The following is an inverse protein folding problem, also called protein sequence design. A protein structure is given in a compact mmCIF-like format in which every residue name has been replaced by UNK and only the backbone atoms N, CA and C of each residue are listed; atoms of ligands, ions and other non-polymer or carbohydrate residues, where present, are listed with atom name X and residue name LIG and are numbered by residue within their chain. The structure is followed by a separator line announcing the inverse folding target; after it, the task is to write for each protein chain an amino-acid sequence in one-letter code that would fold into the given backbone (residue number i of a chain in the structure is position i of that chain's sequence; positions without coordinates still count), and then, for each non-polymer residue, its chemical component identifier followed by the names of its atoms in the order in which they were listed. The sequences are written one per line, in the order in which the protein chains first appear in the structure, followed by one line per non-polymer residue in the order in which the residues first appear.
data_IF_997386768137
#
_entry.id   IF_997386768137
#
_cell.length_a   1.000
_cell.length_b   1.000
_cell.length_c   1.000
_cell.angle_alpha   90.00
_cell.angle_beta   90.00
_cell.angle_gamma   90.00
#
_symmetry.space_group_name_H-M   'P 1'
#
loop_
_entity.id
_entity.type
_entity.pdbx_description
1 polymer ?
#
# COMPACT_ATOMS: atom_id res chain seq x y z
N UNK A 1 22.00 -69.73 63.57
CA UNK A 1 21.08 -68.42 63.48
C UNK A 1 21.84 -67.09 63.99
N UNK A 2 21.64 -66.11 63.00
CA UNK A 2 22.74 -65.36 63.13
C UNK A 2 22.40 -63.85 64.09
N UNK A 3 23.92 -64.04 65.11
CA UNK A 3 24.08 -62.87 65.48
C UNK A 3 25.53 -61.56 65.17
N UNK A 4 24.68 -60.80 65.06
CA UNK A 4 25.61 -59.31 64.19
C UNK A 4 26.64 -59.17 64.40
N UNK A 5 27.18 -58.18 63.54
CA UNK A 5 28.30 -57.31 64.09
C UNK A 5 29.85 -57.35 64.43
N UNK A 6 30.35 -57.02 63.10
CA UNK A 6 31.86 -56.38 63.11
C UNK A 6 32.17 -56.48 61.47
N UNK A 7 32.66 -55.42 60.86
CA UNK A 7 33.30 -54.44 60.63
C UNK A 7 34.28 -55.56 59.49
N UNK A 8 34.58 -54.42 58.37
CA UNK A 8 35.68 -53.69 58.54
C UNK A 8 36.43 -53.63 56.57
N UNK A 9 36.38 -52.04 56.08
CA UNK A 9 37.54 -52.45 55.21
C UNK A 9 36.95 -52.62 53.44
N UNK A 10 36.94 -51.79 52.35
CA UNK A 10 37.96 -50.65 51.90
C UNK A 10 37.07 -50.29 50.64
N UNK A 11 37.09 -48.97 51.03
CA UNK A 11 37.98 -47.89 50.27
C UNK A 11 37.36 -46.61 50.07
N UNK A 12 38.25 -45.12 49.79
CA UNK A 12 38.72 -44.38 49.35
C UNK A 12 36.67 -43.28 49.27
N UNK A 13 37.16 -42.07 49.66
CA UNK A 13 38.10 -40.88 50.58
C UNK A 13 37.51 -39.55 50.29
N UNK A 14 37.15 -39.38 51.05
CA UNK A 14 37.86 -37.27 51.15
C UNK A 14 36.82 -36.63 50.80
N UNK A 15 36.35 -35.71 51.15
CA UNK A 15 36.05 -34.68 52.19
C UNK A 15 34.71 -33.96 52.38
N UNK A 16 34.12 -33.81 53.29
CA UNK A 16 33.30 -32.42 53.44
C UNK A 16 34.14 -31.87 54.60
N UNK A 17 33.94 -30.28 55.14
CA UNK A 17 34.80 -29.77 55.74
C UNK A 17 33.61 -28.52 56.40
N UNK A 18 32.87 -28.37 57.74
CA UNK A 18 32.39 -26.80 57.52
C UNK A 18 32.47 -26.15 58.54
N UNK A 19 31.94 -25.09 59.20
CA UNK A 19 32.14 -24.90 60.19
C UNK A 19 32.92 -24.59 61.42
N UNK A 20 33.28 -23.41 61.89
CA UNK A 20 32.49 -22.37 62.69
C UNK A 20 34.04 -21.51 62.92
N UNK A 21 33.25 -20.09 63.17
CA UNK A 21 34.02 -19.18 64.12
C UNK A 21 35.22 -18.92 64.69
N UNK A 22 35.65 -17.69 64.61
CA UNK A 22 36.31 -16.85 65.36
C UNK A 22 36.99 -15.62 64.71
N UNK A 23 36.42 -14.44 65.71
CA UNK A 23 36.83 -13.17 65.41
C UNK A 23 37.93 -13.06 66.27
N UNK A 24 38.97 -11.92 64.97
CA UNK A 24 39.76 -10.58 65.89
C UNK A 24 39.71 -9.41 64.26
N UNK A 25 39.59 -8.70 64.78
CA UNK A 25 39.31 -6.89 64.40
C UNK A 25 40.92 -6.66 64.21
N UNK A 26 41.36 -5.95 62.72
CA UNK A 26 41.73 -5.10 62.78
C UNK A 26 41.81 -4.13 61.49
N UNK A 27 40.78 -3.36 61.25
CA UNK A 27 41.40 -1.94 60.92
C UNK A 27 42.12 -1.58 59.66
N UNK A 28 41.59 -1.59 58.51
CA UNK A 28 41.84 -0.16 57.74
C UNK A 28 41.03 0.29 56.92
N UNK A 29 40.79 1.72 57.01
CA UNK A 29 39.77 2.25 56.27
C UNK A 29 39.77 2.81 54.96
N UNK A 30 38.58 2.64 54.17
CA UNK A 30 38.11 3.86 53.07
C UNK A 30 38.22 3.78 52.18
N UNK A 31 37.22 3.99 51.19
CA UNK A 31 37.18 4.61 49.69
C UNK A 31 37.85 3.80 48.50
N UNK A 32 36.71 3.86 47.99
CA UNK A 32 35.82 3.99 46.86
C UNK A 32 36.45 5.23 45.86
N UNK A 33 37.29 5.36 44.65
CA UNK A 33 36.85 6.75 43.70
C UNK A 33 36.19 6.54 42.87
N UNK A 34 34.88 7.47 43.03
CA UNK A 34 33.73 7.81 42.23
C UNK A 34 34.79 8.77 40.75
N UNK A 35 34.67 8.07 39.56
CA UNK A 35 35.16 8.42 38.32
C UNK A 35 34.25 9.66 37.72
N UNK A 36 35.09 10.77 38.45
CA UNK A 36 34.34 12.26 37.88
C UNK A 36 35.73 12.67 37.13
N UNK A 37 35.95 13.09 35.90
CA UNK A 37 36.72 13.72 35.06
C UNK A 37 36.28 15.31 35.09
N UNK A 38 37.53 15.48 35.49
CA UNK A 38 37.53 17.01 35.68
C UNK A 38 39.04 17.24 34.67
N UNK A 39 38.40 18.07 34.07
CA UNK A 39 39.76 18.29 32.44
C UNK A 39 40.00 19.79 32.98
N UNK A 40 41.63 19.44 33.44
CA UNK A 40 42.50 20.40 34.12
C UNK A 40 43.63 20.89 32.57
N UNK A 41 42.78 22.17 32.13
CA UNK A 41 43.52 22.66 30.92
C UNK A 41 44.61 23.81 31.53
N UNK A 42 45.74 23.03 32.02
CA UNK A 42 47.00 23.98 32.49
C UNK A 42 47.85 23.09 31.69
N UNK A 43 48.52 23.99 30.46
CA UNK A 43 49.92 23.39 29.02
C UNK A 43 49.87 23.48 28.14
N UNK A 44 49.33 24.44 27.23
CA UNK A 44 49.65 24.74 26.18
C UNK A 44 49.90 26.34 25.83
N UNK A 45 51.45 26.55 26.64
CA UNK A 45 52.09 27.67 26.02
C UNK A 45 52.98 27.15 24.45
N UNK A 46 52.51 27.21 23.97
CA UNK A 46 53.08 27.61 22.27
C UNK A 46 52.43 28.67 21.66
N UNK A 47 53.01 29.91 22.01
CA UNK A 47 52.64 31.25 21.61
C UNK A 47 53.20 31.73 20.30
N UNK A 48 52.46 31.60 19.23
CA UNK A 48 52.21 32.05 17.50
C UNK A 48 52.66 33.20 17.28
N UNK A 49 53.66 33.60 17.03
CA UNK A 49 54.31 35.15 17.00
C UNK A 49 53.65 35.50 16.07
N UNK A 50 53.03 35.72 14.85
CA UNK A 50 52.38 36.17 13.62
C UNK A 50 50.21 36.97 14.04
N UNK A 51 50.13 36.90 14.80
CA UNK A 51 48.71 37.30 15.06
C UNK A 51 48.76 38.97 15.24
N UNK A 52 48.71 39.55 14.07
CA UNK A 52 48.43 40.99 14.05
C UNK A 52 46.99 41.19 14.52
N UNK A 53 46.80 41.78 15.67
CA UNK A 53 45.92 42.59 16.40
C UNK A 53 44.50 42.67 15.35
N UNK A 54 43.50 41.94 15.87
CA UNK A 54 42.07 42.06 15.39
C UNK A 54 41.89 42.83 16.56
N UNK A 55 41.83 44.26 16.11
CA UNK A 55 40.71 45.14 16.44
C UNK A 55 39.41 44.76 16.98
N UNK A 56 38.77 44.96 18.30
CA UNK A 56 37.25 44.89 18.04
C UNK A 56 36.48 45.79 17.35
N UNK A 57 35.86 45.38 16.64
CA UNK A 57 34.70 46.21 15.43
C UNK A 57 33.35 45.93 16.38
N UNK A 58 33.31 46.94 17.30
CA UNK A 58 31.81 46.63 17.50
C UNK A 58 30.64 46.27 16.21
N UNK A 59 30.42 44.93 16.47
CA UNK A 59 29.21 44.61 15.49
C UNK A 59 28.04 45.57 15.89
N UNK A 60 27.72 46.51 14.65
CA UNK A 60 26.98 47.04 14.34
C UNK A 60 25.35 45.72 14.22
N UNK A 61 24.60 46.24 15.29
CA UNK A 61 23.55 45.59 14.09
C UNK A 61 22.91 45.83 13.43
N UNK A 62 23.10 45.27 12.36
CA UNK A 62 22.72 44.91 10.88
C UNK A 62 21.72 43.68 11.09
N UNK A 63 20.27 45.02 11.03
CA UNK A 63 19.11 44.16 10.98
C UNK A 63 18.71 43.91 9.04
N UNK A 64 18.84 43.04 9.07
CA UNK A 64 18.48 43.17 7.10
C UNK A 64 17.13 43.55 6.87
N UNK A 65 17.38 44.50 6.33
CA UNK A 65 16.21 45.30 5.11
C UNK A 65 14.68 43.84 5.20
N UNK A 66 13.72 44.26 5.86
CA UNK A 66 12.76 42.95 5.97
C UNK A 66 12.09 43.43 4.52
N UNK A 67 12.61 42.93 3.30
CA UNK A 67 12.46 42.60 1.77
C UNK A 67 11.21 42.16 2.03
N UNK A 68 9.74 42.17 2.14
CA UNK A 68 8.61 42.09 1.69
C UNK A 68 9.13 41.38 -0.01
N UNK A 69 8.22 40.42 0.23
CA UNK A 69 8.30 39.35 -0.95
C UNK A 69 8.98 38.46 -1.45
N UNK A 70 9.13 37.63 0.07
CA UNK A 70 9.51 35.80 -0.29
C UNK A 70 8.12 35.96 -1.24
N UNK A 71 8.52 35.15 -2.49
CA UNK A 71 7.34 34.99 -2.95
C UNK A 71 6.50 33.33 -1.75
N UNK A 72 4.70 34.30 -1.93
CA UNK A 72 4.35 32.86 -0.73
C UNK A 72 3.97 31.61 -1.45
N UNK A 73 4.93 31.15 -0.36
CA UNK A 73 5.13 29.52 -0.50
C UNK A 73 3.60 29.11 -0.82
N UNK A 74 3.53 28.84 -2.23
CA UNK A 74 1.94 28.36 -2.27
C UNK A 74 2.08 27.39 -1.90
N UNK A 75 0.95 27.57 -0.33
CA UNK A 75 0.64 25.69 -0.07
C UNK A 75 0.00 25.15 -0.96
N UNK A 76 0.80 23.58 -1.58
CA UNK A 76 -0.02 22.83 -2.27
C UNK A 76 -1.31 22.57 -2.20
N UNK A 77 -2.26 22.56 -3.13
CA UNK A 77 -3.15 22.16 -3.32
C UNK A 77 -3.84 21.07 -1.99
N UNK A 78 -4.57 21.30 -0.75
CA UNK A 78 -5.07 20.59 -0.15
C UNK A 78 -5.13 19.34 -0.78
N UNK A 79 -4.91 18.16 -1.16
CA UNK A 79 -5.00 16.48 -1.52
C UNK A 79 -6.94 17.07 -1.45
N UNK A 80 -7.45 16.45 -2.13
CA UNK A 80 -9.26 16.64 -1.94
C UNK A 80 -9.30 15.56 -0.82
N UNK A 81 -10.37 15.99 0.04
CA UNK A 81 -10.55 14.96 0.91
C UNK A 81 -11.48 13.56 0.13
N UNK A 82 -10.82 12.64 0.45
CA UNK A 82 -10.80 11.19 -0.03
C UNK A 82 -12.34 10.98 0.26
N UNK A 83 -13.44 10.75 -0.89
CA UNK A 83 -14.80 10.21 -0.15
C UNK A 83 -14.61 8.50 -0.08
N UNK A 84 -13.31 8.17 -0.15
CA UNK A 84 -13.02 6.43 0.29
C UNK A 84 -13.81 5.96 1.88
N UNK A 85 -14.14 4.73 1.78
CA UNK A 85 -15.01 4.35 3.21
C UNK A 85 -13.56 4.70 3.99
N UNK A 86 -14.35 4.51 5.24
CA UNK A 86 -13.30 4.60 6.49
C UNK A 86 -13.78 3.58 7.75
N UNK A 87 -13.14 2.40 7.49
CA UNK A 87 -12.99 1.10 8.32
C UNK A 87 -12.37 1.41 9.25
N UNK A 88 -12.87 0.51 10.61
CA UNK A 88 -12.03 0.53 11.79
C UNK A 88 -10.96 -0.89 11.96
N UNK A 89 -10.17 -0.62 11.95
CA UNK A 89 -9.43 -1.71 12.45
C UNK A 89 -8.90 -2.38 13.91
N UNK A 90 -9.22 -3.25 14.31
CA UNK A 90 -9.80 -3.49 16.28
C UNK A 90 -8.37 -4.59 16.37
N UNK A 91 -7.36 -4.13 17.63
CA UNK A 91 -6.67 -4.65 18.46
C UNK A 91 -7.18 -6.25 18.48
N UNK A 92 -8.25 -6.78 19.08
CA UNK A 92 -8.43 -7.78 19.07
C UNK A 92 -10.17 -8.99 18.50
N UNK A 93 -10.79 -9.77 18.89
CA UNK A 93 -11.77 -10.01 18.22
C UNK A 93 -12.84 -9.45 19.58
N UNK A 94 -12.53 -9.36 20.56
CA UNK A 94 -13.58 -8.86 22.10
C UNK A 94 -13.84 -7.54 21.63
N UNK A 95 -12.79 -6.89 21.64
CA UNK A 95 -12.46 -5.06 21.36
C UNK A 95 -13.64 -4.72 19.75
N UNK A 96 -13.39 -5.78 19.23
CA UNK A 96 -14.35 -5.98 17.55
C UNK A 96 -16.05 -5.91 18.34
N UNK A 97 -15.99 -7.17 18.70
CA UNK A 97 -17.55 -7.45 19.18
C UNK A 97 -17.70 -6.27 19.66
N UNK A 98 -17.36 -5.44 21.06
CA UNK A 98 -18.03 -4.62 21.92
C UNK A 98 -18.12 -3.19 21.09
N UNK A 99 -17.18 -2.63 20.08
CA UNK A 99 -17.61 -1.71 19.44
C UNK A 99 -18.51 -1.89 18.30
N UNK A 100 -19.25 -2.72 18.00
CA UNK A 100 -19.74 -3.07 16.52
C UNK A 100 -21.46 -3.62 16.87
N UNK A 101 -22.34 -2.87 16.34
CA UNK A 101 -23.49 -3.29 16.33
C UNK A 101 -23.57 -4.57 16.28
N UNK A 102 -23.28 -5.36 16.08
CA UNK A 102 -23.43 -6.88 15.81
C UNK A 102 -21.84 -7.56 15.99
N UNK A 103 -21.58 -8.93 16.40
CA UNK A 103 -20.54 -9.15 16.67
C UNK A 103 -20.53 -9.55 15.07
N UNK A 104 -19.30 -9.80 15.07
CA UNK A 104 -18.59 -10.34 13.68
C UNK A 104 -18.54 -11.61 13.19
N UNK A 105 -19.08 -12.07 12.00
CA UNK A 105 -18.64 -13.47 11.94
C UNK A 105 -16.99 -14.28 11.39
N UNK A 106 -16.62 -13.09 10.92
CA UNK A 106 -15.15 -13.50 10.33
C UNK A 106 -14.26 -12.48 10.86
N UNK A 107 -13.21 -13.23 11.33
CA UNK A 107 -12.50 -11.76 12.30
C UNK A 107 -11.11 -12.18 11.02
N UNK A 108 -10.66 -11.73 10.65
CA UNK A 108 -9.47 -11.18 9.34
C UNK A 108 -8.25 -10.57 10.33
N UNK A 109 -6.73 -11.77 11.02
CA UNK A 109 -5.90 -11.65 11.56
C UNK A 109 -4.86 -10.59 10.91
N UNK A 110 -4.75 -9.80 10.63
CA UNK A 110 -3.59 -8.73 9.77
C UNK A 110 -2.00 -8.88 11.21
N UNK A 111 -1.46 -9.28 10.58
CA UNK A 111 -0.15 -9.53 11.19
C UNK A 111 1.29 -9.43 10.40
N UNK A 112 2.60 -8.86 11.16
CA UNK A 112 3.91 -9.06 10.83
C UNK A 112 3.98 -7.58 11.14
N UNK A 113 5.17 -6.62 10.38
CA UNK A 113 6.24 -5.66 10.61
C UNK A 113 5.18 -4.57 10.26
N UNK A 114 6.25 -3.26 10.12
CA UNK A 114 5.20 -2.01 9.94
C UNK A 114 4.70 -2.16 8.37
N UNK A 115 4.82 -2.79 7.79
CA UNK A 115 3.78 -2.71 6.53
C UNK A 115 2.35 -3.76 6.64
N UNK A 116 2.31 -4.48 7.99
CA UNK A 116 0.94 -4.85 8.23
C UNK A 116 -0.09 -3.73 9.20
N UNK A 117 0.23 -2.72 9.84
CA UNK A 117 -0.69 -1.95 10.04
C UNK A 117 -1.22 -1.22 8.67
N UNK A 118 -0.91 -0.50 7.76
CA UNK A 118 -1.53 0.08 6.81
C UNK A 118 -2.08 -0.81 5.81
N UNK A 119 -2.24 -2.09 5.38
CA UNK A 119 -2.49 -3.54 5.14
C UNK A 119 -4.06 -3.64 6.10
N UNK A 120 -3.70 -3.65 7.35
CA UNK A 120 -4.65 -3.90 8.11
C UNK A 120 -6.13 -2.78 7.78
N UNK A 121 -5.54 -1.45 8.08
CA UNK A 121 -6.23 -0.56 7.64
C UNK A 121 -7.18 -0.64 6.30
N UNK A 122 -6.37 -0.76 5.68
CA UNK A 122 -7.11 -0.73 3.73
C UNK A 122 -7.81 -2.08 3.77
N UNK A 123 -7.59 -3.03 4.40
CA UNK A 123 -8.78 -4.40 4.63
C UNK A 123 -9.70 -4.15 5.39
N UNK A 124 -10.02 -3.16 6.26
CA UNK A 124 -10.86 -2.38 7.13
C UNK A 124 -11.88 -1.90 5.87
N UNK A 125 -11.07 -0.81 5.76
CA UNK A 125 -11.55 -0.10 4.51
C UNK A 125 -12.25 -0.66 3.78
N UNK A 126 -12.25 -2.00 3.25
CA UNK A 126 -12.75 -2.33 2.28
C UNK A 126 -13.99 -3.26 2.51
N UNK A 127 -14.16 -3.83 3.87
CA UNK A 127 -15.05 -4.68 4.02
C UNK A 127 -16.07 -3.86 4.99
N UNK A 128 -16.03 -2.34 5.54
CA UNK A 128 -16.83 -1.79 6.24
C UNK A 128 -18.22 -1.81 5.38
N UNK A 129 -18.08 -1.16 4.10
CA UNK A 129 -19.06 -1.09 3.36
C UNK A 129 -19.85 -2.35 2.40
N UNK A 130 -19.39 -3.47 1.81
CA UNK A 130 -19.60 -4.39 1.60
C UNK A 130 -20.20 -5.58 2.58
N UNK A 131 -19.12 -6.04 3.59
CA UNK A 131 -18.95 -7.15 4.36
C UNK A 131 -19.16 -6.50 5.80
N UNK A 132 -20.17 -5.93 6.39
CA UNK A 132 -20.34 -5.83 7.79
C UNK A 132 -20.17 -6.72 8.84
N UNK A 133 -20.24 -7.92 8.29
CA UNK A 133 -19.95 -9.25 8.93
C UNK A 133 -18.39 -9.48 9.29
N UNK A 134 -17.46 -8.82 8.78
CA UNK A 134 -16.19 -8.99 8.78
C UNK A 134 -15.68 -8.02 9.52
N UNK A 135 -14.59 -8.34 10.48
CA UNK A 135 -14.25 -8.10 11.38
C UNK A 135 -12.41 -7.80 10.96
N UNK A 136 -11.86 -7.15 10.97
CA UNK A 136 -10.22 -6.90 10.86
C UNK A 136 -9.54 -6.45 12.15
N UNK A 137 -8.26 -7.35 12.40
CA UNK A 137 -7.83 -7.04 13.53
C UNK A 137 -6.79 -6.97 13.16
N UNK A 138 -6.04 -5.74 13.64
CA UNK A 138 -4.85 -4.72 13.25
C UNK A 138 -3.90 -5.63 14.48
N UNK A 139 -2.84 -7.18 14.33
CA UNK A 139 -2.02 -7.58 15.01
C UNK A 139 -0.35 -7.29 14.34
N UNK A 140 0.04 -5.94 14.22
CA UNK A 140 0.84 -5.34 13.59
C UNK A 140 2.34 -5.11 14.40
N UNK A 141 3.15 -5.42 14.25
CA UNK A 141 4.48 -4.96 15.31
C UNK A 141 5.61 -4.94 14.62
N UNK A 142 5.81 -3.26 14.88
CA UNK A 142 6.50 -2.45 13.19
C UNK A 142 7.92 -2.49 13.45
N UNK A 143 8.64 -3.38 15.04
CA UNK A 143 10.21 -3.29 15.07
C UNK A 143 10.50 -4.91 14.72
N UNK A 144 9.46 -5.48 14.74
CA UNK A 144 10.21 -7.39 14.31
C UNK A 144 10.45 -7.51 12.85
N UNK A 145 10.43 -8.89 13.31
CA UNK A 145 11.60 -9.60 12.50
C UNK A 145 10.81 -11.25 12.37
N UNK A 146 10.85 -12.17 11.66
CA UNK A 146 10.44 -13.58 11.21
C UNK A 146 11.96 -13.94 11.80
N UNK A 147 12.77 -13.80 11.66
CA UNK A 147 14.12 -14.41 11.54
C UNK A 147 14.83 -14.50 13.56
N UNK A 148 14.31 -13.34 13.79
CA UNK A 148 15.08 -12.17 14.79
C UNK A 148 13.56 -13.17 15.94
N UNK A 149 13.54 -13.11 17.08
CA UNK A 149 13.13 -13.54 18.42
C UNK A 149 12.98 -12.36 19.26
N UNK A 150 13.07 -10.91 18.92
CA UNK A 150 13.84 -9.18 19.58
C UNK A 150 13.07 -8.71 18.33
N UNK A 151 11.99 -7.65 18.68
CA UNK A 151 11.60 -7.91 20.00
C UNK A 151 9.83 -8.71 20.30
N UNK A 152 9.92 -9.81 19.52
CA UNK A 152 9.27 -10.21 19.54
C UNK A 152 9.41 -11.45 18.31
N UNK A 153 8.82 -12.93 19.30
CA UNK A 153 8.76 -14.59 18.33
C UNK A 153 7.95 -14.49 18.02
N UNK A 154 7.45 -14.13 16.43
CA UNK A 154 6.62 -14.22 15.36
C UNK A 154 5.84 -15.89 15.52
N UNK A 155 6.58 -16.98 15.92
CA UNK A 155 5.94 -18.65 16.00
C UNK A 155 5.47 -18.55 17.47
N UNK A 156 5.71 -18.00 18.13
CA UNK A 156 4.73 -17.95 19.52
C UNK A 156 4.18 -16.97 19.73
N UNK A 157 3.92 -15.43 19.17
CA UNK A 157 2.97 -14.68 19.10
C UNK A 157 1.62 -14.98 18.36
N UNK A 158 2.02 -15.64 17.13
CA UNK A 158 1.17 -16.40 16.27
C UNK A 158 0.57 -17.42 16.94
N UNK A 159 1.29 -18.53 17.83
CA UNK A 159 0.44 -19.59 18.56
C UNK A 159 -0.31 -18.85 19.61
N UNK A 160 -0.36 -17.65 20.37
CA UNK A 160 -1.02 -17.25 21.20
C UNK A 160 -2.17 -16.39 20.50
N UNK A 161 -1.99 -15.58 19.31
CA UNK A 161 -3.03 -15.08 18.66
C UNK A 161 -4.21 -15.98 18.43
N UNK A 162 -3.47 -17.39 17.73
CA UNK A 162 -4.64 -18.14 17.36
C UNK A 162 -5.59 -18.93 18.42
N UNK A 163 -4.88 -18.74 19.78
CA UNK A 163 -5.33 -19.44 21.09
C UNK A 163 -6.38 -18.45 21.72
N UNK A 164 -6.09 -16.70 21.63
CA UNK A 164 -6.64 -16.16 22.05
C UNK A 164 -8.13 -15.63 21.60
N UNK A 165 -7.66 -15.29 20.23
CA UNK A 165 -8.66 -14.68 19.83
C UNK A 165 -9.28 -15.45 18.37
N UNK A 166 -10.66 -15.32 18.09
CA UNK A 166 -11.30 -15.71 17.47
C UNK A 166 -10.97 -15.63 15.72
N UNK A 167 -9.69 -16.12 15.46
CA UNK A 167 -9.09 -15.78 13.90
C UNK A 167 -9.53 -16.79 13.20
N UNK A 168 -10.06 -16.18 12.29
CA UNK A 168 -10.65 -17.12 11.01
C UNK A 168 -10.21 -17.39 10.00
N UNK A 169 -9.45 -16.17 9.60
CA UNK A 169 -8.45 -15.95 8.61
C UNK A 169 -7.03 -15.34 8.73
N UNK A 170 -5.83 -15.93 8.67
CA UNK A 170 -4.52 -15.03 8.22
C UNK A 170 -4.27 -14.24 7.34
N UNK A 171 -3.59 -12.66 7.49
CA UNK A 171 -3.11 -12.12 6.74
C UNK A 171 -1.29 -12.06 7.15
N UNK A 172 -0.63 -12.39 6.59
CA UNK A 172 0.67 -11.87 6.75
C UNK A 172 1.67 -10.96 5.75
N UNK A 173 2.26 -10.24 6.64
CA UNK A 173 3.30 -9.39 5.39
C UNK A 173 4.14 -9.18 6.59
N UNK A 174 5.35 -9.67 6.08
CA UNK A 174 7.24 -9.45 7.13
C UNK A 174 8.28 -9.24 5.92
N UNK A 175 9.13 -8.24 6.07
CA UNK A 175 10.14 -8.67 5.60
C UNK A 175 11.07 -7.47 5.71
N UNK A 176 10.26 -6.52 5.98
CA UNK A 176 11.24 -5.25 6.11
C UNK A 176 12.95 -5.36 6.96
N UNK A 177 12.60 -5.66 8.12
CA UNK A 177 13.48 -5.95 9.46
C UNK A 177 14.29 -7.46 9.17
N UNK A 178 14.59 -8.22 8.27
CA UNK A 178 14.93 -9.37 7.75
C UNK A 178 16.45 -9.02 7.42
N UNK A 179 16.57 -7.81 6.91
CA UNK A 179 17.95 -7.09 6.55
C UNK A 179 19.25 -6.98 7.95
N UNK A 180 18.55 -7.36 9.31
CA UNK A 180 19.38 -7.43 10.62
C UNK A 180 20.01 -8.73 10.61
N UNK A 181 21.38 -8.63 11.01
CA UNK A 181 21.98 -9.63 11.52
C UNK A 181 20.76 -10.45 12.72
N UNK A 182 21.18 -11.83 12.29
CA UNK A 182 20.20 -12.43 13.77
C UNK A 182 21.06 -13.86 14.42
N UNK A 183 20.82 -13.80 15.39
CA UNK A 183 21.19 -15.14 16.05
C UNK A 183 20.86 -16.60 15.97
N UNK A 184 21.87 -17.69 15.72
CA UNK A 184 20.83 -19.12 16.11
C UNK A 184 20.80 -19.51 17.85
N UNK A 185 20.56 -20.50 17.80
CA UNK A 185 19.87 -21.37 18.91
C UNK A 185 21.04 -21.45 19.77
N UNK A 186 22.44 -21.34 18.87
CA UNK A 186 23.34 -21.49 19.79
C UNK A 186 24.16 -20.06 19.98
N UNK A 187 23.81 -19.25 19.54
CA UNK A 187 24.06 -17.73 19.67
C UNK A 187 24.94 -16.98 18.51
N UNK A 188 25.21 -17.83 18.06
CA UNK A 188 26.00 -17.57 17.02
C UNK A 188 25.50 -16.69 15.57
N UNK A 189 26.19 -15.39 15.20
CA UNK A 189 25.16 -14.64 14.60
C UNK A 189 25.80 -15.16 12.96
N UNK A 190 24.36 -14.72 12.16
CA UNK A 190 24.45 -15.01 10.93
C UNK A 190 23.96 -14.18 10.32
N UNK A 191 24.92 -13.71 9.02
CA UNK A 191 24.89 -12.34 8.23
C UNK A 191 23.49 -12.69 7.01
N UNK A 192 23.12 -11.46 7.10
CA UNK A 192 21.47 -11.93 5.93
C UNK A 192 22.10 -12.36 4.52
N UNK A 193 21.42 -13.00 4.05
CA UNK A 193 21.31 -13.54 3.12
C UNK A 193 22.29 -14.92 2.81
N UNK A 194 23.71 -14.85 3.79
CA UNK A 194 24.09 -16.42 4.63
C UNK A 194 23.83 -17.90 4.10
N UNK A 195 23.96 -18.72 3.56
CA UNK A 195 23.49 -20.00 3.31
C UNK A 195 22.74 -20.36 4.75
N UNK A 196 23.20 -20.02 6.22
CA UNK A 196 22.88 -20.20 7.52
C UNK A 196 21.48 -19.42 7.38
N UNK A 197 21.31 -18.34 6.98
CA UNK A 197 20.72 -17.37 7.28
C UNK A 197 19.34 -17.88 6.45
N UNK A 198 19.64 -18.53 4.98
CA UNK A 198 18.47 -18.80 4.34
C UNK A 198 17.86 -20.45 4.88
N UNK A 199 18.73 -21.08 5.39
CA UNK A 199 18.01 -21.98 5.93
C UNK A 199 17.33 -21.80 7.28
N UNK A 200 17.79 -21.05 8.13
CA UNK A 200 17.19 -20.41 9.47
C UNK A 200 15.50 -19.84 8.99
N UNK A 201 15.67 -18.96 7.77
CA UNK A 201 14.67 -17.97 7.58
C UNK A 201 13.53 -19.03 6.91
N UNK A 202 13.87 -19.89 6.33
CA UNK A 202 13.09 -20.80 5.28
C UNK A 202 12.47 -22.10 6.17
N UNK A 203 13.26 -22.45 7.38
CA UNK A 203 12.60 -22.77 8.49
C UNK A 203 11.55 -22.41 9.53
N UNK A 204 11.50 -20.76 9.92
CA UNK A 204 10.64 -20.01 10.30
C UNK A 204 9.40 -19.70 9.37
N UNK A 205 9.77 -19.53 8.08
CA UNK A 205 8.37 -19.35 7.41
C UNK A 205 7.77 -20.93 7.38
N UNK A 206 8.30 -22.02 6.91
CA UNK A 206 7.84 -23.33 7.02
C UNK A 206 6.46 -23.25 8.68
N UNK A 207 7.53 -23.02 9.70
CA UNK A 207 6.98 -23.40 11.24
C UNK A 207 5.72 -22.19 10.86
N UNK A 208 5.49 -21.25 10.94
CA UNK A 208 4.87 -20.45 10.68
C UNK A 208 3.87 -20.66 9.59
N UNK A 209 3.90 -21.44 8.49
CA UNK A 209 2.73 -22.07 7.64
C UNK A 209 2.21 -22.88 8.68
N UNK A 210 2.82 -23.65 8.75
CA UNK A 210 2.57 -25.18 9.38
C UNK A 210 1.64 -24.79 10.85
N UNK A 211 1.80 -23.84 11.18
CA UNK A 211 1.00 -23.21 12.80
C UNK A 211 -0.36 -23.08 12.15
N UNK A 212 -0.80 -22.57 11.23
CA UNK A 212 -2.21 -21.99 10.39
C UNK A 212 -2.92 -23.09 9.76
N UNK A 213 -2.04 -24.06 9.08
CA UNK A 213 -2.68 -25.35 9.15
C UNK A 213 -3.27 -26.56 9.98
N UNK A 214 -2.23 -26.68 11.04
CA UNK A 214 -2.80 -27.14 12.15
C UNK A 214 -3.81 -26.87 12.85
N UNK A 215 -4.59 -25.43 12.84
CA UNK A 215 -5.29 -24.80 13.01
C UNK A 215 -6.83 -24.95 11.93
N UNK A 216 -5.98 -25.54 10.86
CA UNK A 216 -7.61 -25.26 9.40
C UNK A 216 -7.40 -23.73 9.39
N UNK A 217 -6.43 -23.11 9.72
CA UNK A 217 -7.42 -21.71 9.64
C UNK A 217 -6.23 -21.42 7.93
N UNK A 218 -7.25 -20.57 7.01
CA UNK A 218 -6.33 -20.32 5.51
C UNK A 218 -5.65 -19.21 5.91
N UNK A 219 -4.04 -18.89 5.56
CA UNK A 219 -3.31 -18.08 5.88
C UNK A 219 -2.77 -17.54 3.94
N UNK A 220 -2.85 -16.07 3.92
CA UNK A 220 -2.64 -15.74 2.78
C UNK A 220 -1.31 -14.63 3.15
N UNK A 221 -0.74 -15.34 2.42
CA UNK A 221 1.03 -14.46 2.41
C UNK A 221 1.18 -13.44 1.83
N UNK A 222 1.06 -12.25 2.09
CA UNK A 222 1.87 -10.67 1.22
C UNK A 222 3.17 -10.84 0.92
N UNK A 223 2.98 -10.68 -0.19
CA UNK A 223 4.54 -9.84 -1.06
C UNK A 223 4.78 -8.91 -0.40
N UNK A 224 6.48 -8.58 -0.29
CA UNK A 224 6.97 -7.33 -0.13
C UNK A 224 7.23 -6.41 -1.36
N UNK A 225 6.75 -4.97 -1.05
CA UNK A 225 6.30 -4.58 -2.29
C UNK A 225 7.77 -3.96 -2.81
N UNK A 226 8.23 -3.39 -3.62
CA UNK A 226 9.13 -2.55 -4.11
C UNK A 226 9.79 -1.46 -3.24
N UNK A 227 11.04 -0.81 -3.02
CA UNK A 227 11.06 0.14 -1.96
C UNK A 227 12.06 1.11 -2.72
N UNK A 228 12.17 2.31 -2.56
CA UNK A 228 12.95 3.44 -2.79
C UNK A 228 14.49 3.15 -3.41
N UNK A 229 14.86 2.51 -1.97
CA UNK A 229 16.42 1.85 -2.34
C UNK A 229 16.46 1.04 -3.04
N UNK A 230 17.11 1.44 -3.83
CA UNK A 230 17.78 -0.17 -5.15
C UNK A 230 17.93 -1.38 -4.08
N UNK A 231 18.76 -1.37 -3.03
CA UNK A 231 19.22 -2.28 -2.32
C UNK A 231 18.24 -2.84 -1.48
N UNK A 232 17.57 -2.13 -0.75
CA UNK A 232 16.10 -2.65 -0.39
C UNK A 232 15.62 -3.60 -0.59
N UNK A 233 15.18 -2.75 -1.92
CA UNK A 233 14.23 -3.21 -3.23
C UNK A 233 14.46 -4.51 -3.33
N UNK A 234 15.94 -5.14 -3.54
CA UNK A 234 16.45 -6.09 -4.12
C UNK A 234 16.98 -7.44 -2.64
N UNK A 235 16.52 -6.93 -2.08
CA UNK A 235 16.48 -7.28 -0.12
C UNK A 235 14.99 -8.02 -0.03
N UNK A 236 13.96 -7.52 -0.73
CA UNK A 236 12.15 -7.61 -1.02
C UNK A 236 12.16 -8.61 -2.24
N UNK A 237 12.85 -8.54 -3.11
CA UNK A 237 13.10 -9.39 -3.64
C UNK A 237 13.61 -10.66 -3.56
N UNK A 238 14.35 -10.97 -2.87
CA UNK A 238 15.15 -12.37 -2.70
C UNK A 238 14.61 -12.63 -1.48
N UNK A 239 13.68 -12.13 -0.64
CA UNK A 239 12.72 -12.64 0.29
C UNK A 239 11.57 -13.01 -0.32
N UNK A 240 11.08 -12.76 -1.05
CA UNK A 240 9.29 -12.75 -1.92
C UNK A 240 10.40 -14.47 -2.77
N UNK A 241 11.42 -14.94 -3.53
CA UNK A 241 11.46 -15.75 -4.22
C UNK A 241 11.10 -16.78 -3.12
N UNK A 242 12.03 -16.57 -1.35
CA UNK A 242 12.09 -17.65 -0.82
C UNK A 242 10.64 -18.04 -0.18
N UNK A 243 9.81 -17.06 0.18
CA UNK A 243 8.44 -17.09 0.25
C UNK A 243 7.87 -17.75 -0.36
N UNK A 244 7.84 -17.04 -1.36
CA UNK A 244 6.61 -17.88 -2.71
C UNK A 244 6.73 -18.97 -2.85
N UNK A 245 8.19 -19.98 -3.34
CA UNK A 245 8.45 -21.26 -3.17
C UNK A 245 7.67 -22.05 -1.95
N UNK A 246 8.75 -21.76 -1.31
CA UNK A 246 8.11 -22.11 0.77
C UNK A 246 6.33 -22.06 0.66
N UNK A 247 5.48 -21.36 0.12
CA UNK A 247 4.39 -20.97 0.34
C UNK A 247 3.41 -21.88 -1.13
N UNK A 248 4.28 -22.68 -1.81
CA UNK A 248 3.72 -22.87 -3.13
C UNK A 248 3.47 -24.29 -2.61
N UNK A 249 4.61 -24.91 -2.11
CA UNK A 249 5.13 -26.15 -1.62
C UNK A 249 4.06 -26.52 -0.29
N UNK A 250 3.45 -25.18 0.50
CA UNK A 250 2.89 -25.60 2.06
C UNK A 250 1.15 -25.51 1.04
N UNK A 251 1.02 -25.37 -0.53
CA UNK A 251 0.14 -24.65 -0.84
C UNK A 251 -0.97 -23.45 0.04
N UNK A 252 -0.37 -22.47 0.81
CA UNK A 252 -0.65 -21.10 1.15
C UNK A 252 -0.25 -20.41 0.30
N UNK A 253 -1.40 -19.68 -0.01
CA UNK A 253 -1.11 -18.45 -1.40
C UNK A 253 -0.12 -17.57 -1.23
N UNK A 254 0.12 -17.37 -2.06
CA UNK A 254 1.45 -16.10 -2.42
C UNK A 254 0.68 -15.13 -3.12
N UNK A 255 0.31 -13.60 -2.41
CA UNK A 255 -0.16 -12.90 -2.71
C UNK A 255 0.99 -11.69 -3.77
N UNK A 256 1.00 -11.39 -4.40
CA UNK A 256 2.62 -10.81 -5.65
C UNK A 256 1.95 -9.72 -5.78
N UNK A 257 2.11 -8.72 -5.04
CA UNK A 257 1.91 -7.25 -4.70
C UNK A 257 3.17 -5.99 -5.82
N UNK A 258 4.32 -6.48 -6.19
CA UNK A 258 4.77 -5.85 -7.00
C UNK A 258 4.90 -4.94 -7.84
N UNK A 259 3.83 -5.66 -8.98
CA UNK A 259 3.86 -4.54 -10.15
C UNK A 259 2.60 -3.32 -9.48
N UNK A 260 2.00 -3.21 -8.67
CA UNK A 260 0.94 -2.76 -8.14
C UNK A 260 1.80 -1.55 -7.26
N UNK A 261 2.95 -1.50 -7.36
CA UNK A 261 3.81 -0.42 -6.80
C UNK A 261 5.64 0.12 -7.31
N UNK A 262 5.30 -0.31 -8.50
CA UNK A 262 6.34 -0.04 -9.72
C UNK A 262 5.80 0.50 -11.13
N UNK A 263 6.54 1.77 -11.64
CA UNK A 263 6.11 2.02 -13.12
C UNK A 263 6.37 0.92 -14.07
N UNK A 264 6.23 1.55 -15.20
CA UNK A 264 6.02 0.25 -16.38
C UNK A 264 7.78 -0.19 -16.70
N UNK A 265 8.37 0.03 -16.22
CA UNK A 265 9.87 0.05 -16.18
C UNK A 265 10.57 -0.78 -15.20
N UNK A 266 9.75 -1.23 -13.87
CA UNK A 266 9.72 -2.21 -13.10
C UNK A 266 10.50 -1.25 -11.80
N UNK A 267 10.44 0.44 -12.00
CA UNK A 267 10.95 1.19 -10.86
C UNK A 267 10.14 1.82 -9.77
N UNK A 268 10.58 2.19 -8.80
CA UNK A 268 9.78 2.35 -7.23
C UNK A 268 9.10 3.65 -7.70
N UNK A 269 7.75 3.69 -7.71
CA UNK A 269 7.16 4.76 -7.77
C UNK A 269 6.29 5.32 -6.21
N UNK A 270 6.28 6.23 -6.14
CA UNK A 270 5.66 7.54 -4.96
C UNK A 270 4.36 7.13 -5.09
N UNK A 271 4.10 8.09 -6.28
CA UNK A 271 2.51 8.30 -6.76
C UNK A 271 1.87 7.21 -7.69
N UNK A 272 0.91 6.71 -7.50
CA UNK A 272 0.42 5.99 -8.73
C UNK A 272 -1.19 6.26 -8.64
N UNK A 273 -1.65 5.25 -9.68
CA UNK A 273 -3.46 5.23 -10.06
C UNK A 273 -3.72 4.26 -8.30
N UNK A 274 -4.77 5.07 -7.47
CA UNK A 274 -5.25 4.42 -6.82
C UNK A 274 -6.39 3.71 -7.23
N UNK A 275 -7.22 3.40 -6.03
CA UNK A 275 -8.28 2.28 -6.99
C UNK A 275 -9.43 3.20 -7.61
N UNK A 276 -9.61 4.63 -7.10
CA UNK A 276 -10.87 4.82 -7.76
C UNK A 276 -9.97 5.44 -8.98
N UNK A 277 -8.55 4.92 -9.05
CA UNK A 277 -7.86 5.60 -11.00
C UNK A 277 -7.75 7.05 -10.54
N UNK A 278 -7.42 7.77 -9.96
CA UNK A 278 -6.80 8.84 -9.48
C UNK A 278 -5.75 8.41 -9.29
N UNK A 279 -4.73 9.72 -9.55
CA UNK A 279 -2.93 9.60 -8.69
C UNK A 279 -3.04 10.19 -7.82
N UNK A 280 -2.73 9.09 -6.58
CA UNK A 280 -2.53 9.49 -5.40
C UNK A 280 -1.50 9.51 -5.11
N UNK A 281 -0.69 9.65 -3.96
CA UNK A 281 0.42 9.04 -2.83
C UNK A 281 0.15 7.87 -2.49
N UNK A 282 1.28 6.85 -2.79
CA UNK A 282 0.78 5.83 -2.35
C UNK A 282 1.59 5.37 -1.11
N UNK A 283 3.21 5.98 -1.47
CA UNK A 283 4.23 5.94 -0.25
C UNK A 283 4.91 7.03 0.40
N UNK A 284 4.96 6.79 1.78
CA UNK A 284 5.49 7.91 2.40
C UNK A 284 6.59 8.20 1.54
N UNK A 285 7.54 9.70 2.66
CA UNK A 285 8.44 9.91 2.29
C UNK A 285 9.49 9.39 2.40
N UNK A 286 9.55 8.18 3.26
CA UNK A 286 10.83 7.43 3.71
C UNK A 286 11.04 6.64 2.80
N UNK A 287 9.54 6.42 1.60
CA UNK A 287 9.88 5.19 0.67
C UNK A 287 9.98 3.49 0.70
N UNK A 288 9.68 3.49 1.95
CA UNK A 288 9.02 2.20 2.26
C UNK A 288 7.82 1.87 3.37
N UNK A 289 6.88 3.24 3.85
CA UNK A 289 5.76 2.69 4.06
C UNK A 289 5.00 3.25 3.37
N UNK A 290 3.47 2.84 3.80
CA UNK A 290 2.47 3.01 2.65
C UNK A 290 1.53 4.73 3.38
N UNK A 291 1.24 5.54 2.50
CA UNK A 291 0.22 6.48 2.90
C UNK A 291 -1.03 5.56 3.22
N UNK A 292 -2.49 6.01 3.69
CA UNK A 292 -3.82 5.24 3.43
C UNK A 292 -4.00 4.79 2.38
N UNK A 293 -4.05 5.63 1.22
CA UNK A 293 -4.52 5.13 -0.24
C UNK A 293 -3.56 4.08 -0.76
N UNK A 294 -2.36 4.28 -0.26
CA UNK A 294 -1.30 3.26 -0.45
C UNK A 294 -1.86 1.62 0.30
N UNK A 295 -2.39 1.78 1.73
CA UNK A 295 -2.41 0.40 2.52
C UNK A 295 -3.81 0.34 1.68
N UNK A 296 -4.72 0.89 1.23
CA UNK A 296 -5.88 0.97 0.66
C UNK A 296 -5.53 -0.04 -0.79
N UNK A 297 -4.77 0.58 -1.72
CA UNK A 297 -4.12 -0.42 -2.82
C UNK A 297 -3.64 -1.35 -2.34
N UNK A 298 -2.77 -2.00 -1.75
CA UNK A 298 -1.92 -2.67 -0.73
C UNK A 298 -3.16 -4.14 -0.89
N UNK A 299 -4.03 -3.82 -0.30
CA UNK A 299 -4.88 -4.13 0.65
C UNK A 299 -6.63 -5.32 -0.59
N UNK A 300 -6.34 -4.31 -1.78
CA UNK A 300 -7.05 -4.90 -2.53
C UNK A 300 -7.22 -5.97 -3.33
N UNK A 301 -4.92 -6.28 -3.95
CA UNK A 301 -4.50 -7.64 -4.22
C UNK A 301 -5.28 -8.54 -3.47
N UNK A 302 -5.12 -8.55 -1.92
CA UNK A 302 -5.59 -9.54 -1.35
C UNK A 302 -6.68 -9.67 -0.96
N UNK A 303 -7.65 -9.09 -1.22
CA UNK A 303 -9.55 -8.74 -0.82
C UNK A 303 -9.91 -9.72 -1.62
N UNK A 304 -9.01 -9.65 -3.05
CA UNK A 304 -9.94 -10.38 -4.41
C UNK A 304 -10.15 -12.27 -3.43
N UNK A 305 -8.61 -12.36 -3.12
CA UNK A 305 -8.54 -13.93 -3.10
C UNK A 305 -9.60 -14.46 -1.25
N UNK A 306 -9.50 -13.40 -0.25
CA UNK A 306 -10.17 -13.22 0.95
C UNK A 306 -11.61 -12.97 0.33
N UNK A 307 -12.54 -12.41 -0.54
CA UNK A 307 -13.19 -12.72 -0.80
C UNK A 307 -14.04 -13.69 -1.24
N UNK A 308 -13.23 -14.40 -2.27
CA UNK A 308 -13.22 -15.61 -2.48
C UNK A 308 -13.37 -17.01 -1.67
N UNK A 309 -12.80 -16.82 -0.76
CA UNK A 309 -12.98 -17.60 0.82
C UNK A 309 -13.92 -17.17 1.30
N UNK A 310 -14.33 -15.96 1.83
CA UNK A 310 -15.89 -15.60 2.50
C UNK A 310 -17.06 -15.93 1.85
N UNK A 311 -17.29 -15.52 0.21
CA UNK A 311 -18.23 -15.82 -0.23
C UNK A 311 -19.10 -17.28 0.05
N UNK A 312 -17.55 -18.38 -0.26
CA UNK A 312 -18.06 -19.61 0.10
C UNK A 312 -18.44 -20.18 1.59
N UNK A 313 -18.26 -19.42 2.47
CA UNK A 313 -18.55 -19.64 4.28
C UNK A 313 -19.82 -18.55 4.75
N UNK A 314 -19.97 -17.78 3.54
CA UNK A 314 -20.95 -16.73 3.84
C UNK A 314 -22.03 -16.97 2.99
N UNK A 315 -23.04 -17.69 2.54
CA UNK A 315 -23.50 -17.51 1.54
C UNK A 315 -24.50 -16.34 1.62
N UNK A 316 -24.07 -15.55 0.78
CA UNK A 316 -24.89 -14.37 0.47
C UNK A 316 -26.10 -14.60 -0.22
N UNK A 317 -27.18 -14.48 0.33
CA UNK A 317 -28.57 -14.50 -0.40
C UNK A 317 -28.47 -13.70 -1.58
N UNK A 318 -28.94 -13.88 -2.56
CA UNK A 318 -29.01 -13.40 -3.96
C UNK A 318 -29.05 -11.87 -3.43
N UNK A 319 -28.30 -11.28 -4.09
CA UNK A 319 -28.81 -9.58 -3.84
C UNK A 319 -29.76 -9.74 -4.65
N UNK A 320 -30.85 -9.18 -4.75
CA UNK A 320 -32.21 -8.87 -5.02
C UNK A 320 -32.13 -8.02 -6.24
N UNK A 321 -31.74 -8.91 -7.23
CA UNK A 321 -31.73 -7.93 -8.72
C UNK A 321 -33.51 -7.33 -8.88
N UNK A 322 -33.18 -5.95 -8.36
CA UNK A 322 -34.76 -5.80 -8.36
C UNK A 322 -34.83 -5.53 -9.48
N UNK A 323 -35.28 -6.48 -10.39
CA UNK A 323 -36.05 -6.87 -11.82
C UNK A 323 -37.50 -6.62 -10.93
N UNK A 324 -37.96 -5.45 -11.20
CA UNK A 324 -39.12 -4.85 -10.68
C UNK A 324 -39.79 -5.53 -12.38
N UNK A 325 -40.12 -7.39 -12.48
CA UNK A 325 -41.39 -7.53 -12.69
C UNK A 325 -42.69 -7.03 -12.35
N UNK A 326 -43.11 -6.32 -13.12
CA UNK A 326 -44.36 -5.76 -12.54
C UNK A 326 -44.92 -6.50 -12.21
N UNK A 327 -46.05 -7.09 -11.20
CA UNK A 327 -47.06 -7.57 -10.85
C UNK A 327 -48.05 -8.36 -11.95
N UNK A 328 -48.33 -8.80 -12.48
CA UNK A 328 -49.51 -9.55 -13.07
C UNK A 328 -50.76 -9.39 -13.04
N UNK A 329 -51.28 -7.74 -13.71
CA UNK A 329 -52.60 -7.61 -13.16
C UNK A 329 -53.86 -8.60 -12.97
N UNK A 330 -54.42 -9.29 -11.75
CA UNK A 330 -55.33 -9.82 -11.81
C UNK A 330 -56.32 -9.35 -12.76
N UNK A 331 -57.13 -10.06 -12.90
CA UNK A 331 -58.73 -9.78 -13.51
C UNK A 331 -59.63 -9.73 -12.91
N UNK A 332 -60.44 -9.05 -12.90
CA UNK A 332 -61.55 -8.79 -12.20
C UNK A 332 -62.40 -10.12 -12.71
N UNK A 333 -63.78 -10.64 -11.70
CA UNK A 333 -64.42 -11.36 -12.55
C UNK A 333 -65.66 -10.77 -13.45
N UNK A 334 -66.18 -12.34 -13.99
CA UNK A 334 -67.46 -11.97 -14.72
C UNK A 334 -67.43 -13.13 -15.57
N UNK A 335 -68.42 -14.35 -15.12
CA UNK A 335 -68.68 -15.15 -15.60
C UNK A 335 -69.07 -15.78 -17.16
N UNK A 336 -69.95 -17.30 -17.67
CA UNK A 336 -69.57 -18.36 -16.83
C UNK A 336 -69.14 -19.74 -17.82
N UNK A 337 -68.96 -21.01 -16.79
CA UNK A 337 -68.79 -22.09 -17.33
C UNK A 337 -69.23 -22.43 -18.63
N UNK A 338 -68.05 -23.61 -18.84
CA UNK A 338 -68.48 -24.78 -19.52
C UNK A 338 -67.58 -25.50 -19.19
N UNK A 339 -67.37 -27.09 -18.66
CA UNK A 339 -66.14 -28.02 -18.50
C UNK A 339 -65.84 -28.93 -19.12
N UNK A 340 -64.16 -29.02 -19.13
CA UNK A 340 -63.82 -30.51 -19.58
C UNK A 340 -62.78 -30.16 -19.00
N UNK A 341 -61.82 -31.41 -17.54
CA UNK A 341 -61.03 -31.93 -17.81
C UNK A 341 -60.65 -33.55 -18.58
N UNK A 342 -60.16 -33.85 -18.99
CA UNK A 342 -58.39 -34.11 -18.02
C UNK A 342 -57.40 -34.20 -19.34
N UNK A 343 -56.37 -33.88 -18.88
CA UNK A 343 -54.79 -34.87 -18.64
C UNK A 343 -53.64 -34.00 -18.30
N UNK A 344 -52.62 -34.93 -17.42
CA UNK A 344 -51.17 -34.94 -17.39
C UNK A 344 -50.54 -35.69 -18.74
N UNK A 345 -49.58 -35.14 -19.12
CA UNK A 345 -48.18 -36.13 -19.03
C UNK A 345 -47.46 -34.93 -18.71
N UNK A 346 -46.09 -35.97 -18.47
CA UNK A 346 -44.76 -35.38 -18.07
C UNK A 346 -44.11 -35.05 -18.72
N UNK A 347 -43.04 -34.26 -17.51
CA UNK A 347 -41.67 -33.95 -19.01
C UNK A 347 -40.94 -34.17 -19.66
N UNK A 348 -40.58 -34.05 -20.40
CA UNK A 348 -38.83 -34.78 -21.22
C UNK A 348 -37.78 -33.75 -21.06
N UNK A 349 -36.76 -34.59 -21.01
CA UNK A 349 -36.02 -33.66 -21.01
C UNK A 349 -35.37 -32.86 -21.84
N UNK A 350 -34.54 -31.65 -21.26
CA UNK A 350 -33.95 -30.60 -22.50
C UNK A 350 -33.31 -31.05 -22.99
N UNK A 351 -33.39 -31.19 -24.20
CA UNK A 351 -32.17 -31.48 -25.17
C UNK A 351 -31.02 -29.95 -24.94
N UNK A 352 -29.94 -30.02 -24.90
CA UNK A 352 -29.32 -28.86 -25.47
C UNK A 352 -28.93 -28.45 -26.75
N UNK A 353 -29.33 -27.59 -27.24
CA UNK A 353 -29.09 -26.52 -28.46
C UNK A 353 -27.30 -27.04 -28.86
N UNK A 354 -27.30 -27.75 -29.90
CA UNK A 354 -25.57 -27.70 -30.61
C UNK A 354 -25.76 -26.16 -31.27
N UNK A 355 -24.43 -25.52 -31.19
CA UNK A 355 -23.70 -24.76 -31.70
C UNK A 355 -24.11 -23.79 -32.59
N UNK A 356 -24.09 -22.59 -32.20
CA UNK A 356 -24.28 -21.05 -33.25
C UNK A 356 -23.12 -21.36 -34.32
N UNK A 357 -24.07 -20.40 -35.49
CA UNK A 357 -22.90 -20.81 -36.43
C UNK A 357 -21.37 -20.12 -36.23
N UNK A 358 -20.47 -20.58 -36.71
CA UNK A 358 -18.71 -19.87 -37.11
C UNK A 358 -18.99 -18.86 -38.13
N UNK A 359 -18.49 -17.56 -37.30
CA UNK A 359 -18.44 -16.21 -37.96
C UNK A 359 -16.86 -16.24 -38.27
N UNK A 360 -16.19 -16.28 -39.84
CA UNK A 360 -15.09 -16.13 -39.73
C UNK A 360 -14.24 -14.72 -39.24
N UNK A 361 -13.35 -14.30 -39.26
CA UNK A 361 -12.76 -13.56 -38.28
C UNK A 361 -12.11 -12.22 -39.74
N UNK A 362 -12.64 -13.01 -40.99
CA UNK A 362 -11.43 -12.27 -41.99
C UNK A 362 -12.79 -11.80 -43.29
N UNK A 363 -13.49 -10.64 -42.98
CA UNK A 363 -14.41 -10.68 -43.96
C UNK A 363 -16.02 -9.32 -43.50
N UNK A 364 -15.63 -8.47 -43.69
CA UNK A 364 -17.00 -7.47 -43.41
C UNK A 364 -17.80 -7.45 -44.38
N UNK A 365 -19.04 -7.73 -43.88
CA UNK A 365 -20.31 -7.76 -45.21
C UNK A 365 -21.36 -7.79 -43.85
N UNK A 366 -21.93 -6.45 -42.87
CA UNK A 366 -22.98 -6.97 -42.26
C UNK A 366 -24.22 -5.71 -42.52
N UNK A 367 -25.35 -5.79 -42.67
CA UNK A 367 -25.86 -4.32 -43.53
C UNK A 367 -25.70 -3.74 -42.14
N UNK A 368 -26.08 -2.39 -43.20
CA UNK A 368 -25.71 -1.09 -43.22
C UNK A 368 -26.67 -0.32 -42.03
N UNK A 369 -26.79 -0.79 -40.79
CA UNK A 369 -27.70 -0.23 -39.74
C UNK A 369 -26.85 0.40 -38.71
N UNK A 370 -27.34 1.40 -37.73
CA UNK A 370 -26.74 2.45 -37.03
C UNK A 370 -26.70 1.25 -35.56
N UNK A 371 -25.49 0.95 -34.85
CA UNK A 371 -25.22 -0.01 -33.95
C UNK A 371 -26.25 0.89 -32.21
N UNK A 372 -27.21 -0.22 -32.10
CA UNK A 372 -27.86 0.70 -30.71
C UNK A 372 -27.37 1.07 -29.22
N UNK A 373 -27.22 2.00 -29.50
CA UNK A 373 -26.34 3.23 -28.46
C UNK A 373 -25.12 4.28 -29.30
N UNK A 374 -25.07 4.02 -30.61
CA UNK A 374 -24.60 5.13 -31.11
C UNK A 374 -25.44 6.34 -31.04
N UNK A 375 -24.88 7.80 -31.01
CA UNK A 375 -26.03 8.85 -31.10
C UNK A 375 -25.41 9.13 -33.02
N UNK A 376 -26.13 9.20 -33.99
CA UNK A 376 -25.33 10.18 -34.80
C UNK A 376 -24.50 11.20 -34.67
N UNK A 377 -23.57 11.10 -35.32
CA UNK A 377 -22.71 12.53 -34.89
C UNK A 377 -23.22 13.88 -35.83
N UNK A 378 -23.48 14.26 -35.14
CA UNK A 378 -23.67 15.54 -35.29
C UNK A 378 -23.57 15.64 -36.75
N UNK A 379 -24.16 16.18 -37.72
CA UNK A 379 -23.50 16.98 -38.56
C UNK A 379 -22.76 17.81 -38.63
N UNK A 380 -21.44 17.53 -38.85
CA UNK A 380 -19.72 18.83 -38.79
C UNK A 380 -20.35 19.85 -40.06
N UNK A 381 -21.69 20.45 -39.94
CA UNK A 381 -21.27 21.75 -40.65
C UNK A 381 -20.99 22.75 -39.73
N UNK A 382 -19.95 22.63 -38.92
CA UNK A 382 -19.37 24.11 -38.68
C UNK A 382 -19.39 25.15 -39.52
N UNK A 383 -19.79 26.09 -38.90
CA UNK A 383 -19.61 27.56 -39.57
C UNK A 383 -18.60 27.92 -39.44
N UNK A 384 -17.61 27.52 -38.37
CA UNK A 384 -16.35 28.22 -38.08
C UNK A 384 -15.41 27.77 -39.14
N UNK A 385 -14.88 28.84 -40.12
CA UNK A 385 -13.86 28.45 -41.14
C UNK A 385 -13.16 27.59 -40.85
N UNK A 386 -11.84 27.80 -39.40
CA UNK A 386 -11.20 27.12 -38.95
C UNK A 386 -11.16 25.62 -38.76
N UNK A 387 -12.42 25.26 -38.73
CA UNK A 387 -13.00 23.79 -38.45
C UNK A 387 -13.00 23.01 -39.94
N UNK A 388 -13.53 24.00 -40.91
CA UNK A 388 -13.69 23.73 -42.63
C UNK A 388 -12.42 23.39 -43.02
N UNK A 389 -11.44 24.50 -42.38
CA UNK A 389 -10.08 24.40 -42.71
C UNK A 389 -9.22 22.99 -42.56
N UNK A 390 -9.17 23.01 -41.28
CA UNK A 390 -8.92 21.70 -40.63
C UNK A 390 -8.88 20.55 -40.85
N UNK A 391 -10.17 20.09 -40.40
CA UNK A 391 -11.44 18.68 -40.78
C UNK A 391 -11.56 18.71 -42.03
N UNK A 392 -11.71 19.28 -42.91
CA UNK A 392 -12.44 19.49 -44.37
C UNK A 392 -11.40 19.56 -45.59
N UNK A 393 -10.60 20.66 -45.31
CA UNK A 393 -8.94 21.34 -46.09
C UNK A 393 -8.26 20.12 -46.03
N UNK A 394 -8.05 20.24 -44.83
CA UNK A 394 -6.61 19.05 -44.27
C UNK A 394 -5.23 20.19 -44.08
N UNK A 395 -5.87 21.46 -44.29
CA UNK A 395 -4.90 22.84 -43.97
C UNK A 395 -4.44 22.91 -42.57
N UNK A 396 -2.85 23.08 -42.52
CA UNK A 396 -2.68 24.29 -41.35
C UNK A 396 -3.01 25.16 -40.71
N UNK A 397 -3.55 25.48 -39.65
CA UNK A 397 -4.16 27.05 -39.03
C UNK A 397 -2.77 27.47 -38.84
N UNK A 398 -2.45 29.09 -39.35
CA UNK A 398 -1.35 29.50 -39.02
C UNK A 398 -1.05 29.81 -37.42
N UNK A 399 0.19 29.36 -37.22
CA UNK A 399 0.59 29.33 -35.87
C UNK A 399 0.46 30.49 -35.30
N UNK A 400 0.43 30.26 -33.40
CA UNK A 400 0.32 31.59 -32.74
C UNK A 400 1.31 31.12 -31.90
N UNK A 401 1.99 32.47 -31.49
CA UNK A 401 2.91 32.58 -31.05
C UNK A 401 3.43 31.98 -29.51
N UNK A 402 4.41 31.26 -29.23
CA UNK A 402 4.22 30.20 -28.00
C UNK A 402 3.36 29.07 -27.39
N UNK A 403 2.89 28.50 -28.92
CA UNK A 403 1.92 27.39 -28.65
C UNK A 403 2.98 26.15 -29.56
N UNK A 404 2.70 25.05 -29.48
CA UNK A 404 3.49 23.89 -29.84
C UNK A 404 3.68 23.81 -31.02
N UNK A 405 2.62 24.28 -31.96
CA UNK A 405 2.89 24.46 -33.26
C UNK A 405 3.31 25.58 -34.13
N UNK A 406 4.07 26.67 -33.19
CA UNK A 406 5.34 27.53 -33.63
C UNK A 406 6.09 27.05 -33.81
N UNK A 407 7.19 27.02 -34.93
CA UNK A 407 8.21 26.15 -35.03
C UNK A 407 9.50 27.19 -35.13
N UNK A 408 8.81 28.37 -35.29
CA UNK A 408 9.67 29.72 -35.44
C UNK A 408 10.83 29.76 -34.69
N UNK A 409 11.77 29.65 -34.77
CA UNK A 409 13.21 29.71 -34.15
C UNK A 409 13.68 31.14 -33.56
N UNK A 410 13.76 31.49 -32.20
CA UNK A 410 13.85 33.02 -31.99
C UNK A 410 15.51 33.33 -31.90
N UNK A 411 15.85 33.84 -32.86
CA UNK A 411 17.55 34.18 -33.04
C UNK A 411 18.33 34.55 -34.16
N UNK A 412 18.04 36.01 -34.22
CA UNK A 412 18.82 37.46 -34.36
C UNK A 412 18.39 38.19 -34.99
N UNK A 413 18.34 39.62 -33.78
CA UNK A 413 18.36 40.84 -34.09
C UNK A 413 17.40 41.48 -34.87
N UNK A 414 15.98 42.03 -33.79
CA UNK A 414 15.38 42.79 -34.83
C UNK A 414 14.83 44.01 -33.34
N UNK A 415 15.70 45.10 -33.46
CA UNK A 415 15.65 46.29 -33.07
C UNK A 415 14.19 45.98 -32.13
N UNK A 416 14.21 47.23 -31.06
CA UNK A 416 12.83 47.12 -30.69
C UNK A 416 12.25 48.12 -31.10
N UNK A 417 10.77 47.74 -32.22
CA UNK A 417 10.24 48.75 -33.30
C UNK A 417 9.47 49.46 -32.05
N UNK A 418 9.90 51.00 -32.52
CA UNK A 418 9.62 52.27 -31.67
C UNK A 418 8.04 51.96 -31.06
N UNK A 419 7.78 52.66 -29.72
CA UNK A 419 6.26 53.07 -29.57
C UNK A 419 5.93 54.16 -30.29
N UNK A 420 4.63 54.50 -30.86
CA UNK A 420 3.91 55.59 -31.31
C UNK A 420 2.73 55.16 -31.54
N UNK A 421 1.72 56.17 -31.24
CA UNK A 421 0.77 56.06 -30.22
C UNK A 421 -0.80 55.72 -30.25
N UNK A 422 -1.28 55.82 -29.83
CA UNK A 422 -3.12 56.13 -29.76
C UNK A 422 -3.53 56.55 -30.19
N UNK A 423 -4.26 56.31 -31.53
CA UNK A 423 -5.64 57.33 -32.32
C UNK A 423 -6.89 56.40 -31.95
N UNK A 424 -7.52 57.08 -31.45
CA UNK A 424 -8.92 57.21 -31.39
C UNK A 424 -9.85 56.99 -32.93
N UNK A 425 -10.73 55.70 -32.80
CA UNK A 425 -11.84 56.07 -33.94
C UNK A 425 -12.64 57.58 -33.72
N UNK A 426 -12.87 58.23 -34.78
CA UNK A 426 -13.94 59.00 -34.64
C UNK A 426 -15.12 58.56 -36.16
N UNK A 427 -16.60 58.47 -35.48
CA UNK A 427 -17.47 57.69 -36.12
C UNK A 427 -17.77 59.11 -37.06
N UNK A 428 -18.64 58.33 -38.43
CA UNK A 428 -19.62 59.17 -38.94
C UNK A 428 -19.57 59.84 -40.22
N UNK A 429 -20.32 59.28 -41.29
CA UNK A 429 -20.99 60.16 -42.27
C UNK A 429 -20.51 60.66 -43.44
N UNK A 430 -20.29 59.66 -44.61
CA UNK A 430 -20.86 59.77 -46.14
C UNK A 430 -21.41 61.37 -46.35
N UNK A 431 -21.97 60.96 -47.53
CA UNK A 431 -21.01 60.76 -49.25
C UNK A 431 -20.81 62.15 -50.12
N UNK A 432 -20.09 61.92 -51.30
CA UNK A 432 -20.46 62.21 -52.76
C UNK A 432 -19.46 62.07 -53.90
N UNK A 433 -19.76 61.69 -54.70
CA UNK A 433 -18.97 61.57 -56.13
C UNK A 433 -18.68 62.90 -56.72
N UNK A 434 -18.00 63.25 -58.08
CA UNK A 434 -17.64 62.60 -58.72
C UNK A 434 -16.23 63.43 -59.54
N UNK A 435 -15.20 62.15 -60.16
CA UNK A 435 -14.48 63.07 -61.67
C UNK A 435 -13.69 64.40 -61.51
N UNK A 436 -12.50 63.86 -62.43
CA UNK A 436 -12.03 64.19 -64.09
C UNK A 436 -10.84 64.01 -63.87
N UNK A 437 -10.08 63.07 -64.84
CA UNK A 437 -9.26 63.71 -66.25
C UNK A 437 -7.65 63.99 -66.00
N UNK A 438 -6.74 62.97 -66.41
CA UNK A 438 -5.83 63.22 -67.13
C UNK A 438 -5.69 64.68 -67.43
N UNK A 439 -4.11 65.32 -67.87
CA UNK A 439 -3.14 64.29 -68.73
C UNK A 439 -1.73 62.90 -68.22
#
# INVERSE_FOLDING_TARGET
MVRGRIAVLVAWGLVACGLTAWGLTALVLAATPLAAQERDDRYFTLRDPFRTERSYVPRMRWSPPTNLDAPARQSKPLEPPSTEPQGTAYASATEADEARTSPALEYIAVFGDSLAEPLAKGLADSFVQDLPEVAVLNKARPDTSLIRKDPADWIAAAQEMLASDKVTVGVVVIGINERQAAQDETGATFEPRSERWVQAYTRRVDDLMALFKAKNIPLFWVGLPAMKSGRLSQDMQFYNEIIRERAARAGVPFVDVWDGFVDEQGQFVTSGPALDGQKRRLRNSDGIHFTRAGGRKLAHFVERDIRLLLDQRIPRAPAETNEQTPPPAAPSPDVPATAVTPQVPQPQPLARPVAGPVVPLVGATGPSGPLAGATPARSMQSSDPIVTQVLVRGETPPPVAGRADDFVWPGATATPAAATPTTATPAAATPAEPGKATP
#
